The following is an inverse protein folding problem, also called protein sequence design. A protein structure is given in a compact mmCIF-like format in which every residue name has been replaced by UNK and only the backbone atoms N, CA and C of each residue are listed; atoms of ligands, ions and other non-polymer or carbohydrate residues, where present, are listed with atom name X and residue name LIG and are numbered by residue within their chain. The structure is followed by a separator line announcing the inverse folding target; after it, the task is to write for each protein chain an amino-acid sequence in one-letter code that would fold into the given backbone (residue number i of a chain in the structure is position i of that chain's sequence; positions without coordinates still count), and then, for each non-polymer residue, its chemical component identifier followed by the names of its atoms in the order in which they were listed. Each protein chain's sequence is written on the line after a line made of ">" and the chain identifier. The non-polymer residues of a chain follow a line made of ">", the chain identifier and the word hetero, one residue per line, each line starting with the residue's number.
data_IF_470928862762
#
_entry.id   IF_470928862762
#
_cell.length_a   1.000
_cell.length_b   1.000
_cell.length_c   1.000
_cell.angle_alpha   90.00
_cell.angle_beta   90.00
_cell.angle_gamma   90.00
#
_symmetry.space_group_name_H-M   'P 1'
#
loop_
_entity.id
_entity.type
_entity.pdbx_description
1 polymer ?
#
# COMPACT_ATOMS: atom_id res chain seq x y z
N UNK A 1 -49.01 -38.32 13.45
CA UNK A 1 -49.45 -36.62 13.71
C UNK A 1 -50.88 -36.38 12.73
N UNK A 2 -51.30 -36.21 13.14
CA UNK A 2 -52.37 -35.67 11.44
C UNK A 2 -52.14 -34.63 11.57
N UNK A 3 -51.44 -33.59 10.40
CA UNK A 3 -51.12 -32.56 10.03
C UNK A 3 -52.12 -32.01 9.77
N UNK A 4 -52.59 -31.01 11.01
CA UNK A 4 -54.14 -29.61 10.42
C UNK A 4 -53.72 -28.82 9.28
N UNK A 5 -54.79 -28.81 8.53
CA UNK A 5 -55.09 -27.57 7.49
C UNK A 5 -53.99 -26.63 7.71
N UNK A 6 -54.26 -26.02 9.16
CA UNK A 6 -53.44 -24.66 9.31
C UNK A 6 -52.48 -24.57 10.02
N UNK A 7 -51.88 -26.29 10.03
CA UNK A 7 -50.10 -26.46 10.70
C UNK A 7 -49.70 -26.20 9.41
N UNK A 8 -50.10 -26.72 8.17
CA UNK A 8 -49.55 -27.07 6.73
C UNK A 8 -49.55 -25.70 6.03
N UNK A 9 -50.32 -24.77 6.40
CA UNK A 9 -50.55 -23.65 5.97
C UNK A 9 -49.25 -22.84 6.49
N UNK A 10 -49.66 -22.66 7.72
CA UNK A 10 -48.18 -21.85 8.76
C UNK A 10 -46.82 -22.33 7.95
N UNK A 11 -46.84 -23.59 7.83
CA UNK A 11 -44.97 -24.22 7.54
C UNK A 11 -45.04 -23.62 5.93
N UNK A 12 -45.92 -23.74 5.16
CA UNK A 12 -45.69 -23.43 3.65
C UNK A 12 -45.78 -21.95 3.56
N UNK A 13 -46.28 -20.66 4.12
CA UNK A 13 -45.99 -19.52 4.03
C UNK A 13 -44.83 -19.03 5.47
N UNK A 14 -44.10 -19.52 5.90
CA UNK A 14 -43.16 -19.54 6.85
C UNK A 14 -42.02 -19.73 5.81
N UNK A 15 -41.77 -20.85 5.35
CA UNK A 15 -40.74 -21.54 4.02
C UNK A 15 -41.09 -20.55 2.76
N UNK A 16 -42.13 -19.90 2.23
CA UNK A 16 -41.83 -18.90 1.00
C UNK A 16 -41.16 -17.55 1.59
N UNK A 17 -41.56 -17.36 3.13
CA UNK A 17 -40.94 -16.02 3.73
C UNK A 17 -39.21 -16.21 3.98
N UNK A 18 -39.20 -17.11 4.52
CA UNK A 18 -37.59 -17.83 4.64
C UNK A 18 -37.17 -17.60 3.29
N UNK A 19 -37.76 -18.08 1.98
CA UNK A 19 -36.95 -18.30 0.89
C UNK A 19 -37.04 -16.81 0.12
N UNK A 20 -37.83 -16.35 0.16
CA UNK A 20 -37.96 -14.88 -0.44
C UNK A 20 -36.99 -13.71 0.21
N UNK A 21 -37.08 -13.93 1.55
CA UNK A 21 -35.51 -13.78 2.71
C UNK A 21 -34.47 -13.82 2.09
N UNK A 22 -34.01 -15.23 1.81
CA UNK A 22 -32.79 -15.84 0.85
C UNK A 22 -32.29 -15.17 -0.62
N UNK A 23 -33.27 -15.44 -1.14
CA UNK A 23 -33.05 -14.83 -2.64
C UNK A 23 -32.67 -13.21 -2.46
N UNK A 24 -33.86 -12.37 -1.86
CA UNK A 24 -34.09 -11.13 -1.23
C UNK A 24 -32.08 -10.53 -0.80
N UNK A 25 -31.28 -11.60 0.37
CA UNK A 25 -29.81 -11.69 0.65
C UNK A 25 -29.31 -11.76 -0.41
N UNK A 26 -29.41 -12.66 -1.15
CA UNK A 26 -28.28 -13.03 -2.44
C UNK A 26 -28.50 -11.94 -3.23
N UNK A 27 -29.54 -11.47 -4.21
CA UNK A 27 -29.95 -10.15 -4.85
C UNK A 27 -29.26 -8.97 -4.74
N UNK A 28 -29.59 -8.84 -3.02
CA UNK A 28 -29.09 -7.45 -2.75
C UNK A 28 -27.53 -7.73 -2.22
N UNK A 29 -27.07 -8.83 -1.85
CA UNK A 29 -25.28 -8.67 -1.89
C UNK A 29 -24.93 -8.89 -3.54
N UNK A 30 -24.83 -9.19 -4.33
CA UNK A 30 -24.70 -9.73 -5.64
C UNK A 30 -24.92 -7.82 -6.10
N UNK A 31 -25.56 -7.65 -6.08
CA UNK A 31 -26.60 -6.47 -7.08
C UNK A 31 -26.01 -5.26 -6.02
N UNK A 32 -25.91 -5.20 -5.15
CA UNK A 32 -25.72 -3.66 -4.16
C UNK A 32 -24.06 -3.79 -3.52
N UNK A 33 -24.36 -4.40 -2.65
CA UNK A 33 -23.25 -4.84 -1.85
C UNK A 33 -21.58 -5.03 -2.29
N UNK A 34 -21.45 -6.16 -3.17
CA UNK A 34 -20.09 -6.33 -4.03
C UNK A 34 -19.86 -5.27 -4.76
N UNK A 35 -21.24 -4.38 -6.00
CA UNK A 35 -20.52 -3.50 -6.58
C UNK A 35 -19.92 -2.22 -5.42
N UNK A 36 -20.54 -2.01 -4.36
CA UNK A 36 -20.09 -0.84 -3.51
C UNK A 36 -19.10 -1.29 -3.09
N UNK A 37 -18.51 -2.70 -2.66
CA UNK A 37 -17.22 -3.08 -1.86
C UNK A 37 -16.22 -2.74 -3.00
N UNK A 38 -16.56 -3.41 -3.87
CA UNK A 38 -15.28 -3.17 -5.73
C UNK A 38 -15.35 -1.43 -5.65
N UNK A 39 -16.66 -0.18 -5.64
CA UNK A 39 -16.28 0.57 -6.40
C UNK A 39 -15.45 1.42 -4.80
N UNK A 40 -16.19 1.27 -3.71
CA UNK A 40 -14.75 1.72 -2.72
C UNK A 40 -13.69 1.29 -2.37
N UNK A 41 -13.33 -0.14 -2.47
CA UNK A 41 -11.67 -0.04 -2.43
C UNK A 41 -11.62 0.64 -3.84
N UNK A 42 -12.20 0.78 -5.27
CA UNK A 42 -10.88 1.43 -5.92
C UNK A 42 -11.07 2.50 -5.91
N UNK A 43 -11.35 3.33 -5.61
CA UNK A 43 -11.97 4.99 -4.66
C UNK A 43 -10.05 4.58 -4.07
N UNK A 44 -10.41 4.08 -2.40
CA UNK A 44 -9.52 4.42 -1.85
C UNK A 44 -8.21 3.53 -1.87
N UNK A 45 -7.99 2.43 -2.40
CA UNK A 45 -6.91 1.57 -3.18
C UNK A 45 -6.09 3.27 -4.26
N UNK A 46 -7.12 3.62 -4.81
CA UNK A 46 -6.61 4.18 -5.91
C UNK A 46 -6.22 5.99 -5.04
N UNK A 47 -6.66 5.84 -3.70
CA UNK A 47 -6.17 7.56 -3.56
C UNK A 47 -5.30 7.14 -2.31
N UNK A 48 -4.75 5.93 -2.31
CA UNK A 48 -3.27 5.74 -1.54
C UNK A 48 -2.41 5.55 -2.45
N UNK A 49 -2.34 5.03 -3.76
CA UNK A 49 -1.89 4.95 -4.71
C UNK A 49 -1.71 6.20 -5.04
N UNK A 50 -2.31 7.04 -5.71
CA UNK A 50 -2.11 8.52 -5.93
C UNK A 50 -1.33 9.37 -4.47
N UNK A 51 -1.41 9.04 -3.38
CA UNK A 51 -0.90 9.92 -2.43
C UNK A 51 0.59 9.37 -2.30
N UNK A 52 1.06 8.18 -2.40
CA UNK A 52 2.05 7.72 -2.60
C UNK A 52 2.74 8.05 -4.11
N UNK A 53 1.70 7.96 -5.07
CA UNK A 53 2.85 8.71 -6.75
C UNK A 53 3.21 10.17 -5.86
N UNK A 54 2.16 11.07 -5.72
CA UNK A 54 2.83 12.30 -5.46
C UNK A 54 3.44 12.38 -4.57
N UNK A 55 3.65 11.35 -3.68
CA UNK A 55 4.76 11.39 -2.74
C UNK A 55 6.03 11.40 -2.86
N UNK A 56 6.29 10.26 -4.13
CA UNK A 56 7.40 10.06 -4.64
C UNK A 56 8.17 11.35 -5.58
N UNK A 57 7.07 11.54 -6.92
CA UNK A 57 7.53 12.77 -7.36
C UNK A 57 7.87 13.84 -6.50
N UNK A 58 7.53 14.26 -5.34
CA UNK A 58 7.84 15.28 -5.11
C UNK A 58 9.62 15.06 -4.28
N UNK A 59 9.66 14.02 -3.57
CA UNK A 59 10.88 13.50 -3.08
C UNK A 59 12.03 13.48 -4.69
N UNK A 60 11.62 13.18 -5.50
CA UNK A 60 12.31 13.34 -6.61
C UNK A 60 12.52 14.08 -7.24
N UNK A 61 11.90 15.41 -7.44
CA UNK A 61 11.72 16.77 -7.90
C UNK A 61 12.37 17.70 -6.76
N UNK A 62 12.37 17.18 -5.47
CA UNK A 62 13.43 17.91 -4.22
C UNK A 62 14.65 17.94 -4.82
N UNK A 63 15.20 16.37 -5.03
CA UNK A 63 16.48 15.88 -5.17
C UNK A 63 17.07 16.12 -6.54
N UNK A 64 16.20 16.58 -7.29
CA UNK A 64 16.68 17.11 -8.38
C UNK A 64 17.01 18.60 -8.87
N UNK A 65 15.67 19.42 -7.80
CA UNK A 65 16.19 21.21 -8.00
C UNK A 65 17.11 21.28 -6.68
N UNK A 66 17.30 20.43 -5.87
CA UNK A 66 18.32 20.54 -4.99
C UNK A 66 19.92 20.36 -5.93
N UNK A 67 20.04 18.83 -6.05
CA UNK A 67 20.86 19.06 -6.83
C UNK A 67 21.83 19.87 -8.51
N UNK A 68 20.76 20.59 -8.89
CA UNK A 68 20.65 21.09 -10.06
C UNK A 68 21.35 22.72 -9.35
N UNK A 69 21.12 23.11 -8.21
CA UNK A 69 21.58 23.91 -7.38
C UNK A 69 23.37 23.68 -7.17
N UNK A 70 23.04 22.84 -6.86
CA UNK A 70 24.60 22.09 -6.48
C UNK A 70 25.53 22.15 -7.29
N UNK A 71 25.31 21.49 -8.32
CA UNK A 71 25.84 21.79 -9.82
C UNK A 71 26.27 23.00 -10.23
N UNK A 72 25.22 24.11 -10.16
CA UNK A 72 25.20 25.54 -10.49
C UNK A 72 26.19 25.98 -9.62
N UNK A 73 26.73 26.17 -8.29
CA UNK A 73 27.43 26.40 -7.73
C UNK A 73 29.04 25.59 -7.87
N UNK A 74 29.11 24.68 -8.29
CA UNK A 74 30.35 24.23 -8.53
C UNK A 74 30.40 24.66 -10.42
N UNK A 75 29.79 24.56 -11.16
CA UNK A 75 30.18 25.38 -12.19
C UNK A 75 30.45 26.57 -12.07
N UNK A 76 30.04 28.16 -11.02
CA UNK A 76 30.58 29.25 -10.76
C UNK A 76 32.03 28.85 -9.81
N UNK A 77 32.60 27.45 -9.79
CA UNK A 77 33.84 27.33 -8.94
C UNK A 77 33.60 27.61 -7.36
N UNK A 78 32.22 27.88 -6.74
CA UNK A 78 31.92 27.77 -5.68
C UNK A 78 32.17 26.32 -4.36
N UNK A 79 32.83 25.42 -4.95
CA UNK A 79 33.16 23.41 -4.85
C UNK A 79 34.10 23.76 -5.24
N UNK A 80 35.07 23.38 -4.04
CA UNK A 80 37.07 22.90 -4.06
C UNK A 80 37.14 21.95 -3.21
N UNK A 81 37.45 20.93 -3.72
CA UNK A 81 38.36 19.81 -3.03
C UNK A 81 38.59 20.26 -1.74
N UNK A 82 39.58 21.03 -1.56
CA UNK A 82 40.37 21.55 -0.69
C UNK A 82 39.93 22.62 0.44
N UNK A 83 38.32 22.61 0.19
CA UNK A 83 37.44 23.87 0.72
C UNK A 83 36.51 23.34 1.34
N UNK A 84 36.79 22.33 2.53
CA UNK A 84 36.03 21.41 3.00
C UNK A 84 34.91 22.17 4.01
N UNK A 85 35.67 23.09 4.59
CA UNK A 85 34.67 23.69 5.88
C UNK A 85 33.72 24.85 4.89
N UNK A 86 34.03 24.99 3.69
CA UNK A 86 32.86 25.68 2.84
C UNK A 86 31.82 24.76 2.42
N UNK A 87 32.48 23.36 1.74
CA UNK A 87 31.57 22.72 1.32
C UNK A 87 30.37 22.37 2.46
N UNK A 88 31.28 22.30 3.55
CA UNK A 88 30.13 21.78 4.51
C UNK A 88 28.92 22.59 4.94
N UNK A 89 29.54 24.05 4.91
CA UNK A 89 28.58 25.18 5.39
C UNK A 89 27.24 24.97 4.39
N UNK A 90 27.75 24.81 2.73
CA UNK A 90 26.48 25.13 1.73
C UNK A 90 25.45 23.34 2.57
N UNK A 91 26.24 22.48 2.49
CA UNK A 91 25.29 21.09 2.18
C UNK A 91 24.55 20.95 3.84
N UNK A 92 25.47 20.91 5.19
CA UNK A 92 24.25 21.06 6.25
C UNK A 92 23.27 21.56 5.90
N UNK A 93 22.65 22.88 5.94
CA UNK A 93 21.43 23.11 5.10
C UNK A 93 20.37 21.96 4.37
N UNK A 94 21.24 22.14 2.91
CA UNK A 94 20.34 21.32 2.42
C UNK A 94 20.04 20.04 2.63
N UNK A 95 21.17 18.94 3.78
CA UNK A 95 20.65 18.03 3.78
C UNK A 95 19.48 17.89 5.48
N UNK A 96 19.50 19.24 5.96
CA UNK A 96 18.79 19.20 7.05
C UNK A 96 17.22 19.67 6.76
N UNK A 97 17.13 20.71 5.44
CA UNK A 97 15.74 20.91 4.64
C UNK A 97 15.66 20.01 4.03
N UNK A 98 15.72 18.97 3.80
CA UNK A 98 15.18 18.11 2.80
C UNK A 98 15.67 16.64 3.53
N UNK A 99 15.07 15.97 4.30
CA UNK A 99 14.82 14.61 4.73
C UNK A 99 15.04 13.72 3.86
N UNK A 100 15.04 13.59 2.48
CA UNK A 100 15.23 12.56 1.82
C UNK A 100 16.47 12.15 1.06
N UNK A 101 17.10 13.43 1.74
CA UNK A 101 19.22 13.68 1.30
C UNK A 101 19.40 12.59 2.57
N UNK A 102 20.51 12.21 2.59
CA UNK A 102 20.76 11.33 3.22
C UNK A 102 22.08 11.67 3.03
N UNK A 103 22.83 12.21 2.08
CA UNK A 103 23.80 12.35 2.02
C UNK A 103 24.60 13.09 0.38
N UNK A 104 25.45 14.09 0.78
CA UNK A 104 26.05 14.56 -0.58
C UNK A 104 27.27 14.65 -0.75
N UNK A 105 27.64 14.14 -2.31
CA UNK A 105 29.02 13.49 -2.75
C UNK A 105 29.28 14.57 -4.11
N UNK A 106 30.59 15.00 -3.69
CA UNK A 106 31.43 15.63 -4.71
C UNK A 106 32.93 14.93 -5.38
N UNK A 107 32.58 14.63 -6.10
CA UNK A 107 33.52 13.92 -6.50
C UNK A 107 34.57 14.40 -8.40
N UNK A 108 35.48 14.77 -8.23
CA UNK A 108 36.73 15.21 -9.21
C UNK A 108 36.64 13.51 -10.05
N UNK A 109 37.20 14.05 -11.89
CA UNK A 109 37.68 12.62 -12.19
C UNK A 109 38.77 11.96 -12.00
N UNK A 110 39.93 12.43 -11.43
CA UNK A 110 40.63 11.76 -10.45
C UNK A 110 40.51 10.43 -9.97
N UNK A 111 39.15 10.49 -9.20
CA UNK A 111 38.62 9.80 -7.86
C UNK A 111 38.51 10.62 -6.38
N UNK A 112 39.14 11.73 -6.59
CA UNK A 112 39.01 12.72 -5.50
C UNK A 112 37.51 12.86 -5.57
N UNK A 113 37.00 12.28 -4.02
CA UNK A 113 35.91 12.80 -3.09
C UNK A 113 35.86 13.22 -1.81
N UNK A 114 34.56 14.70 -1.91
CA UNK A 114 34.56 14.50 -0.57
C UNK A 114 32.56 14.21 -0.62
N UNK A 115 32.60 13.49 0.46
CA UNK A 115 30.98 12.96 1.05
C UNK A 115 30.78 13.53 2.15
N UNK A 116 29.83 13.91 2.11
CA UNK A 116 29.03 14.68 3.69
C UNK A 116 27.64 13.56 3.82
N UNK A 117 27.66 13.26 4.65
CA UNK A 117 26.66 12.40 5.34
C UNK A 117 25.95 13.02 6.45
N UNK A 118 24.44 13.01 6.52
CA UNK A 118 23.84 12.84 7.97
C UNK A 118 23.27 11.75 8.60
N UNK A 119 23.82 11.48 9.62
CA UNK A 119 23.17 9.73 10.33
C UNK A 119 22.35 9.93 10.88
N UNK A 120 22.06 8.53 11.46
CA UNK A 120 20.46 8.72 12.12
C UNK A 120 20.65 9.50 13.63
N UNK A 121 21.61 8.97 13.91
CA UNK A 121 22.32 9.63 15.68
C UNK A 121 21.90 11.12 15.33
N UNK A 122 21.64 11.55 14.74
CA UNK A 122 21.79 13.08 14.41
C UNK A 122 23.29 13.72 14.01
N UNK A 123 24.62 13.20 13.83
CA UNK A 123 25.61 13.22 13.99
C UNK A 123 25.87 13.50 12.06
N UNK A 124 27.09 14.51 12.05
CA UNK A 124 27.46 14.33 10.69
C UNK A 124 28.81 13.43 10.42
N UNK A 125 29.22 13.16 8.76
CA UNK A 125 30.21 12.10 8.87
C UNK A 125 30.67 13.04 7.79
N UNK A 126 31.98 13.47 7.50
CA UNK A 126 33.01 13.44 6.46
C UNK A 126 33.71 12.30 6.05
N UNK A 127 33.55 11.82 4.78
CA UNK A 127 34.84 11.22 4.23
C UNK A 127 35.39 11.68 2.95
N UNK A 128 36.67 11.40 3.12
CA UNK A 128 37.52 12.25 2.30
C UNK A 128 38.57 11.07 1.72
N UNK A 129 38.69 10.57 -0.26
CA UNK A 129 39.00 9.86 -0.68
C UNK A 129 40.05 10.10 -1.63
N UNK A 130 40.97 10.18 -1.78
CA UNK A 130 41.98 10.60 -2.93
C UNK A 130 43.08 9.06 -3.44
N UNK A 131 42.22 8.10 -4.49
CA UNK A 131 43.22 7.32 -4.52
C UNK A 131 44.29 7.56 -4.96
N UNK A 132 44.68 9.15 -5.80
CA UNK A 132 46.07 8.90 -6.70
C UNK A 132 46.82 9.53 -5.26
N UNK A 133 46.47 10.02 -4.50
CA UNK A 133 47.79 11.02 -3.76
C UNK A 133 47.66 9.92 -2.40
N UNK A 134 46.82 9.50 -1.95
CA UNK A 134 46.67 8.99 -0.61
C UNK A 134 46.73 7.26 -0.93
N UNK A 135 46.57 6.95 -1.68
CA UNK A 135 46.02 5.31 -2.04
C UNK A 135 44.43 4.75 -1.51
N UNK A 136 45.40 3.57 -0.93
CA UNK A 136 44.05 3.07 0.23
C UNK A 136 43.60 3.84 1.39
N UNK A 137 44.08 5.15 1.74
CA UNK A 137 43.74 5.99 2.94
C UNK A 137 42.48 6.94 2.81
N UNK A 138 41.94 6.68 3.44
CA UNK A 138 40.63 8.07 3.47
C UNK A 138 40.40 8.46 4.88
N UNK A 139 40.04 9.88 4.95
CA UNK A 139 39.99 10.64 6.30
C UNK A 139 38.72 10.97 6.80
N UNK A 140 38.29 10.33 7.97
CA UNK A 140 36.61 10.58 8.31
C UNK A 140 36.99 11.80 9.34
N UNK A 141 35.67 12.47 9.31
CA UNK A 141 35.83 13.37 10.07
C UNK A 141 34.16 13.01 10.72
N UNK A 142 34.24 13.04 12.46
CA UNK A 142 32.65 13.14 12.67
C UNK A 142 32.54 14.49 13.14
N UNK A 143 31.63 14.92 13.17
CA UNK A 143 30.35 16.23 13.61
C UNK A 143 29.49 15.81 14.45
N UNK A 144 29.48 16.77 15.84
CA UNK A 144 28.30 16.79 16.69
C UNK A 144 27.10 17.47 15.45
N UNK A 145 25.75 16.93 16.68
CA UNK A 145 24.85 17.78 16.01
C UNK A 145 24.69 19.18 15.57
N UNK A 146 25.38 19.67 16.79
CA UNK A 146 25.73 21.31 16.83
C UNK A 146 27.32 21.62 15.60
N UNK A 147 27.33 21.07 14.73
CA UNK A 147 28.45 20.71 13.54
C UNK A 147 29.79 21.17 13.99
N UNK A 148 30.29 20.89 15.20
CA UNK A 148 31.42 20.95 16.15
C UNK A 148 32.09 19.53 15.93
N UNK A 149 32.97 19.67 15.40
CA UNK A 149 34.13 18.91 15.04
C UNK A 149 34.68 17.67 16.24
N UNK A 150 33.55 16.57 16.95
CA UNK A 150 34.08 16.00 17.84
C UNK A 150 35.27 14.75 17.12
N UNK A 151 35.63 14.24 16.54
CA UNK A 151 36.65 13.02 15.71
C UNK A 151 37.09 13.51 14.53
N UNK A 152 38.39 13.17 14.30
CA UNK A 152 39.32 12.83 13.03
C UNK A 152 40.15 11.92 13.07
N UNK A 153 39.79 10.72 12.03
CA UNK A 153 40.34 9.51 11.95
C UNK A 153 41.02 9.61 10.72
N UNK A 154 41.90 8.86 10.09
CA UNK A 154 42.84 7.85 8.94
C UNK A 154 41.93 6.43 9.06
N UNK A 155 41.63 5.97 8.32
CA UNK A 155 40.95 4.42 8.00
C UNK A 155 41.94 4.12 6.39
N UNK A 156 42.27 2.59 6.71
CA UNK A 156 42.50 2.38 5.11
C UNK A 156 41.41 1.74 4.88
N UNK A 157 41.22 1.88 3.90
CA UNK A 157 39.68 1.63 3.26
C UNK A 157 39.94 1.62 1.37
N UNK A 158 39.56 0.28 0.48
CA UNK A 158 39.50 0.14 -0.85
C UNK A 158 38.58 1.36 -1.20
N UNK A 159 38.26 2.44 -1.14
CA UNK A 159 37.26 3.28 -1.80
C UNK A 159 37.88 4.01 -3.09
N UNK A 160 37.14 4.05 -4.10
CA UNK A 160 37.02 4.55 -5.03
C UNK A 160 36.10 5.42 -6.06
N UNK A 161 35.54 6.54 -5.87
CA UNK A 161 34.48 7.41 -6.73
C UNK A 161 34.32 6.63 -7.71
N UNK A 162 35.57 6.65 -8.91
CA UNK A 162 35.15 5.82 -10.45
C UNK A 162 34.80 4.49 -10.37
N UNK A 163 34.55 3.79 -9.23
CA UNK A 163 33.93 2.23 -9.33
C UNK A 163 32.48 2.60 -8.92
N UNK A 164 32.07 3.39 -8.51
CA UNK A 164 31.05 3.91 -8.30
C UNK A 164 29.25 4.03 -9.06
N UNK A 165 28.41 3.58 -9.08
CA UNK A 165 27.40 3.66 -9.79
C UNK A 165 26.72 5.42 -10.54
N UNK A 166 27.15 5.80 -9.77
CA UNK A 166 26.22 7.16 -9.86
C UNK A 166 27.61 8.06 -10.45
N UNK A 167 28.61 7.41 -10.22
CA UNK A 167 29.57 8.73 -10.79
C UNK A 167 29.76 7.88 -12.62
N UNK A 168 29.81 6.36 -12.50
CA UNK A 168 30.09 6.39 -13.77
C UNK A 168 28.98 6.94 -14.95
N UNK A 169 27.68 6.92 -13.84
CA UNK A 169 26.69 6.93 -14.81
C UNK A 169 26.54 8.58 -15.00
N UNK A 170 26.57 9.19 -14.21
CA UNK A 170 26.80 10.50 -14.51
C UNK A 170 28.17 11.06 -15.27
N UNK A 171 29.14 10.64 -15.47
CA UNK A 171 30.23 10.73 -16.39
C UNK A 171 29.82 10.15 -18.15
N UNK A 172 28.60 9.62 -18.16
CA UNK A 172 28.32 8.74 -19.42
C UNK A 172 27.54 9.64 -19.75
N UNK A 173 26.51 10.60 -19.29
CA UNK A 173 25.68 12.29 -19.93
C UNK A 173 25.92 12.43 -20.85
N UNK A 174 25.52 12.34 -21.66
CA UNK A 174 25.53 12.93 -23.56
C UNK A 174 26.03 14.78 -23.05
N UNK A 175 24.99 15.06 -21.93
CA UNK A 175 24.79 17.07 -21.95
C UNK A 175 24.96 16.83 -20.41
N UNK A 176 25.84 18.25 -19.93
CA UNK A 176 25.75 18.11 -18.47
C UNK A 176 24.92 18.81 -18.00
N UNK A 177 23.25 19.04 -18.17
CA UNK A 177 22.10 19.64 -18.31
C UNK A 177 21.34 18.52 -17.51
N UNK A 178 21.70 17.19 -17.79
CA UNK A 178 21.50 16.22 -17.53
C UNK A 178 21.22 15.25 -16.25
N UNK A 179 20.11 14.99 -15.10
CA UNK A 179 20.30 14.01 -14.47
C UNK A 179 20.41 13.09 -14.59
N UNK A 180 21.04 11.82 -13.79
CA UNK A 180 21.60 10.59 -13.95
C UNK A 180 21.14 10.33 -12.36
N UNK A 181 20.02 9.19 -12.52
CA UNK A 181 19.53 8.27 -11.53
C UNK A 181 19.73 7.19 -11.55
N UNK A 182 20.93 6.50 -10.53
CA UNK A 182 21.39 4.79 -10.29
C UNK A 182 20.09 4.06 -10.29
N UNK A 183 20.31 2.71 -10.48
CA UNK A 183 19.44 1.55 -10.33
C UNK A 183 19.78 1.06 -8.99
N UNK A 184 18.90 1.13 -7.46
CA UNK A 184 19.13 0.94 -6.20
C UNK A 184 20.78 -0.09 -6.47
N UNK A 185 21.54 0.24 -4.84
CA UNK A 185 22.20 -0.18 -4.98
C UNK A 185 23.07 0.21 -3.33
N UNK A 186 23.82 -0.52 -3.08
CA UNK A 186 24.38 -0.34 -1.55
C UNK A 186 25.37 0.46 -1.29
N UNK A 187 24.83 1.14 -0.73
CA UNK A 187 26.19 2.60 -0.40
C UNK A 187 27.54 1.87 0.89
N UNK A 188 28.49 2.57 0.14
CA UNK A 188 29.58 2.24 0.72
C UNK A 188 29.66 2.25 1.71
N UNK A 189 29.37 3.53 1.93
CA UNK A 189 29.68 4.35 3.63
C UNK A 189 28.88 3.33 4.65
N UNK A 190 27.29 4.24 4.32
CA UNK A 190 26.28 3.19 5.60
C UNK A 190 25.91 1.65 5.67
N UNK A 191 26.43 0.72 4.44
CA UNK A 191 25.98 -0.44 3.77
C UNK A 191 24.84 -0.36 3.59
N UNK A 192 23.57 0.61 3.60
CA UNK A 192 22.19 0.50 3.12
C UNK A 192 21.92 0.44 1.44
N UNK A 193 21.01 -0.25 1.33
CA UNK A 193 20.03 0.06 0.03
C UNK A 193 19.70 1.81 -0.30
N UNK A 194 20.16 2.08 -1.26
CA UNK A 194 19.67 3.44 -2.04
C UNK A 194 19.69 3.71 -3.13
N UNK A 195 19.49 5.05 -3.62
CA UNK A 195 19.56 5.33 -5.38
C UNK A 195 20.25 6.80 -4.84
N UNK A 196 21.12 6.99 -6.08
CA UNK A 196 22.13 8.71 -6.16
C UNK A 196 21.36 9.21 -7.03
N UNK A 197 20.98 10.72 -7.52
CA UNK A 197 20.87 11.08 -8.23
C UNK A 197 21.97 12.36 -8.22
N UNK A 198 22.71 12.05 -9.29
CA UNK A 198 24.05 12.79 -9.87
C UNK A 198 24.02 13.75 -11.39
N UNK A 199 24.70 14.43 -11.20
CA UNK A 199 25.03 14.99 -12.35
C UNK A 199 26.47 16.02 -12.30
N UNK A 200 27.16 15.77 -13.58
CA UNK A 200 28.23 16.11 -14.11
C UNK A 200 28.40 17.72 -14.92
N UNK A 201 29.67 18.52 -14.41
CA UNK A 201 30.41 19.58 -14.97
C UNK A 201 31.60 19.33 -15.35
N UNK A 202 32.00 19.92 -16.41
CA UNK A 202 33.67 20.37 -17.05
C UNK A 202 33.74 22.10 -15.96
N UNK A 203 34.90 21.66 -15.29
CA UNK A 203 35.42 22.75 -14.85
C UNK A 203 36.52 24.07 -15.85
N UNK A 204 36.93 24.74 -15.94
CA UNK A 204 37.56 25.91 -16.39
C UNK A 204 39.11 25.47 -16.63
N UNK A 205 39.86 24.44 -15.67
CA UNK A 205 40.57 23.57 -15.89
C UNK A 205 40.85 22.57 -17.10
N UNK A 206 39.01 22.26 -17.49
CA UNK A 206 38.61 21.12 -17.99
C UNK A 206 38.83 19.76 -17.77
N UNK A 207 38.65 19.72 -16.54
CA UNK A 207 38.49 18.69 -16.14
C UNK A 207 37.10 18.08 -15.29
N UNK A 208 36.54 17.37 -15.43
CA UNK A 208 35.16 16.55 -14.85
C UNK A 208 35.10 16.48 -13.20
N UNK A 209 33.78 16.98 -13.08
CA UNK A 209 33.54 16.94 -11.70
C UNK A 209 31.88 16.34 -11.89
N UNK A 210 31.44 16.04 -10.21
CA UNK A 210 30.52 14.99 -10.66
C UNK A 210 30.01 15.36 -8.81
N UNK A 211 28.47 15.74 -8.76
CA UNK A 211 27.88 15.79 -7.76
C UNK A 211 27.12 14.86 -7.45
N UNK A 212 26.53 14.58 -6.28
CA UNK A 212 25.21 12.92 -6.00
C UNK A 212 24.64 13.72 -4.65
N UNK A 213 23.58 13.02 -5.12
CA UNK A 213 22.52 13.00 -3.79
C UNK A 213 22.07 12.05 -3.39
N UNK A 214 22.25 11.36 -2.48
CA UNK A 214 21.59 9.98 -1.91
C UNK A 214 20.45 10.13 -1.22
N UNK A 215 19.68 9.14 -1.47
CA UNK A 215 18.40 8.54 -1.07
C UNK A 215 18.35 7.02 -0.62
N UNK A 216 17.95 7.08 0.39
CA UNK A 216 18.31 5.65 1.24
C UNK A 216 16.95 5.21 0.89
N UNK A 217 16.93 4.10 0.38
CA UNK A 217 15.38 3.23 0.41
C UNK A 217 14.32 2.81 1.76
N UNK A 218 15.41 3.06 2.80
CA UNK A 218 14.55 2.22 3.74
C UNK A 218 14.08 4.08 4.60
N UNK A 219 14.35 5.11 4.05
CA UNK A 219 13.40 6.50 4.12
C UNK A 219 11.90 6.48 3.50
N UNK A 220 12.20 5.56 1.84
CA UNK A 220 10.87 5.61 1.45
C UNK A 220 10.16 4.83 2.28
N UNK A 221 10.86 3.34 2.50
CA UNK A 221 10.09 2.29 3.11
C UNK A 221 9.29 2.76 4.52
N UNK A 222 10.00 3.52 5.43
CA UNK A 222 8.99 4.08 6.54
C UNK A 222 8.25 5.25 6.21
N UNK A 223 7.98 5.58 4.90
CA UNK A 223 7.03 6.21 4.71
C UNK A 223 5.65 5.04 3.80
N UNK A 224 6.15 4.33 3.42
CA UNK A 224 5.24 3.24 2.84
C UNK A 224 4.37 2.42 4.34
N UNK A 225 5.37 2.25 5.29
CA UNK A 225 4.85 1.48 6.20
C UNK A 225 3.81 1.86 6.74
N UNK A 226 4.40 3.49 7.13
CA UNK A 226 2.77 4.61 7.41
C UNK A 226 1.85 5.06 6.29
N UNK A 227 1.37 4.03 5.49
CA UNK A 227 0.31 4.32 4.91
C UNK A 227 -0.47 2.92 5.02
N UNK A 228 -1.76 3.30 6.33
CA UNK A 228 -2.88 2.81 6.16
C UNK A 228 -4.06 2.63 5.38
N UNK A 229 -4.31 1.03 5.15
CA UNK A 229 -5.42 1.08 4.48
C UNK A 229 -6.45 0.13 5.71
N UNK A 230 -7.48 0.57 5.98
CA UNK A 230 -8.13 -0.53 7.15
C UNK A 230 -6.93 -1.01 8.20
N UNK A 231 -7.29 -1.93 8.79
CA UNK A 231 -6.12 -2.81 9.39
C UNK A 231 -5.27 -4.03 8.53
N UNK A 232 -5.38 -4.36 7.51
CA UNK A 232 -4.58 -5.07 7.00
C UNK A 232 -4.24 -4.57 5.36
N UNK A 233 -4.63 -3.52 4.88
CA UNK A 233 -3.95 -3.03 3.77
C UNK A 233 -2.52 -2.83 3.94
N UNK A 234 -1.66 -2.57 2.64
CA UNK A 234 -0.87 -2.53 3.01
C UNK A 234 -0.16 -1.51 1.36
N UNK A 235 1.14 -0.89 1.48
CA UNK A 235 1.28 0.07 0.35
C UNK A 235 2.93 -0.52 -0.12
N UNK A 236 3.61 -0.44 -1.17
CA UNK A 236 4.59 -1.13 -1.41
C UNK A 236 5.29 -0.19 -2.95
N UNK A 237 6.25 0.01 -3.10
CA UNK A 237 6.89 0.42 -4.39
C UNK A 237 7.98 -1.26 -5.13
N UNK A 238 7.76 -0.99 -6.33
CA UNK A 238 8.27 -2.85 -6.67
C UNK A 238 8.96 -1.79 -8.47
N UNK A 239 10.47 -2.63 -8.24
CA UNK A 239 10.94 -2.42 -9.46
C UNK A 239 9.38 -3.66 -10.74
N UNK A 240 10.06 -3.61 -11.96
CA UNK A 240 9.55 -4.63 -12.74
C UNK A 240 9.91 -6.02 -12.68
N UNK A 241 11.00 -6.36 -12.21
CA UNK A 241 11.24 -7.75 -11.53
C UNK A 241 10.85 -7.97 -9.99
N UNK A 242 9.83 -7.23 -9.97
CA UNK A 242 9.09 -7.88 -8.47
C UNK A 242 10.15 -7.32 -6.88
N UNK A 243 11.60 -6.71 -7.37
CA UNK A 243 12.06 -6.67 -6.26
C UNK A 243 11.58 -5.60 -5.40
N UNK A 244 11.55 -5.55 -4.02
CA UNK A 244 10.88 -3.97 -3.19
C UNK A 244 11.89 -2.68 -3.03
N UNK A 245 11.72 -1.71 -3.55
CA UNK A 245 12.27 -0.62 -3.43
C UNK A 245 11.46 0.63 -1.80
N UNK A 246 10.79 0.01 -1.46
CA UNK A 246 9.67 0.06 -0.80
C UNK A 246 9.10 -0.33 -0.57
N UNK A 247 9.36 -1.29 1.19
CA UNK A 247 8.75 -1.83 1.66
C UNK A 247 7.26 -1.65 2.28
N UNK A 248 5.75 -2.74 2.18
CA UNK A 248 5.01 -2.80 3.00
C UNK A 248 4.73 -2.94 4.56
N UNK A 249 3.75 -2.50 5.30
CA UNK A 249 3.56 -2.22 6.86
C UNK A 249 3.59 -3.84 6.77
N UNK A 250 4.51 -4.61 7.92
CA UNK A 250 4.29 -6.06 8.12
C UNK A 250 4.87 -6.22 9.62
N UNK A 251 4.21 -6.50 10.63
CA UNK A 251 4.52 -7.02 12.06
C UNK A 251 6.29 -7.86 11.75
N UNK A 252 6.71 -8.16 10.56
CA UNK A 252 7.83 -8.58 10.18
C UNK A 252 9.20 -7.61 9.93
N UNK A 253 8.42 -6.62 9.67
CA UNK A 253 9.39 -5.63 9.36
C UNK A 253 8.91 -4.28 10.28
N UNK A 254 9.40 -4.50 11.55
CA UNK A 254 9.33 -3.79 12.54
C UNK A 254 10.18 -2.65 12.99
N UNK A 255 11.37 -2.79 12.26
CA UNK A 255 12.51 -2.24 12.67
C UNK A 255 13.59 -2.16 11.64
N UNK A 256 14.23 -0.72 11.91
CA UNK A 256 15.39 -0.90 10.54
C UNK A 256 16.03 -1.99 10.11
N UNK A 257 16.68 -2.44 11.00
CA UNK A 257 17.79 -3.80 9.98
C UNK A 257 17.09 -4.80 9.50
N UNK A 258 15.49 -5.17 10.11
CA UNK A 258 14.45 -6.16 8.96
C UNK A 258 13.93 -5.40 7.90
N UNK A 259 13.88 -4.15 8.02
CA UNK A 259 13.55 -3.00 6.48
C UNK A 259 15.18 -3.28 5.45
N UNK A 260 16.55 -2.83 6.49
CA UNK A 260 17.33 -2.69 5.75
C UNK A 260 17.74 -4.35 4.37
N UNK A 261 17.38 -5.33 5.44
CA UNK A 261 17.69 -7.03 5.02
C UNK A 261 16.57 -7.16 3.88
N UNK A 262 15.41 -6.76 4.01
CA UNK A 262 13.96 -6.96 2.66
C UNK A 262 13.97 -6.34 1.77
N UNK A 263 14.98 -4.83 1.92
CA UNK A 263 15.08 -4.28 0.62
C UNK A 263 15.50 -4.74 -0.31
N UNK A 264 15.42 -4.34 -1.70
CA UNK A 264 15.82 -5.50 -2.62
C UNK A 264 15.41 -6.79 -3.03
N UNK A 265 14.79 -7.56 -1.92
CA UNK A 265 14.45 -8.51 -1.86
C UNK A 265 12.62 -9.02 -2.73
N UNK A 266 12.39 -9.80 -3.20
CA UNK A 266 10.89 -9.82 -3.75
C UNK A 266 9.94 -10.11 -2.38
N UNK A 267 8.89 -10.11 -2.53
CA UNK A 267 8.04 -10.40 -1.44
C UNK A 267 8.04 -11.45 -1.24
N UNK A 268 8.21 -12.71 -2.18
CA UNK A 268 8.47 -14.23 -1.54
C UNK A 268 9.61 -14.21 -0.93
N UNK A 269 11.19 -13.72 -1.32
CA UNK A 269 12.21 -14.19 -0.43
C UNK A 269 11.52 -13.59 1.07
N UNK A 270 11.12 -12.74 0.98
CA UNK A 270 10.91 -11.65 2.06
C UNK A 270 10.01 -13.18 3.36
N UNK A 271 8.70 -13.35 2.80
CA UNK A 271 7.97 -14.07 3.62
C UNK A 271 6.60 -13.23 3.22
N UNK A 272 6.29 -12.32 2.88
CA UNK A 272 5.61 -11.65 2.80
C UNK A 272 4.05 -12.42 1.44
N UNK A 273 4.19 -13.54 1.57
CA UNK A 273 2.77 -14.31 0.88
C UNK A 273 1.50 -13.89 0.07
N UNK A 274 1.24 -12.89 0.92
CA UNK A 274 -0.37 -12.57 0.48
C UNK A 274 0.19 -11.08 -0.66
N UNK A 275 1.18 -10.59 -0.31
CA UNK A 275 1.82 -9.84 -1.71
C UNK A 275 2.54 -10.37 -2.91
N UNK A 276 3.32 -11.21 -2.60
CA UNK A 276 3.87 -12.63 -3.48
C UNK A 276 2.65 -12.86 -4.46
N UNK A 277 1.43 -13.18 -3.58
CA UNK A 277 0.47 -13.95 -4.69
C UNK A 277 -0.49 -13.03 -5.23
N UNK A 278 -0.51 -11.63 -4.78
CA UNK A 278 -0.98 -10.94 -5.54
C UNK A 278 -0.40 -10.27 -6.58
N UNK A 279 1.10 -9.59 -6.48
CA UNK A 279 2.28 -9.70 -7.72
C UNK A 279 1.94 -11.21 -8.71
N UNK A 280 1.94 -12.07 -8.43
CA UNK A 280 2.33 -13.16 -8.99
C UNK A 280 0.73 -13.46 -10.13
N UNK A 281 -0.23 -12.98 -9.68
CA UNK A 281 -1.48 -13.00 -10.02
C UNK A 281 -1.51 -11.48 -10.77
N UNK A 282 -1.25 -10.69 -10.74
CA UNK A 282 -1.07 -9.47 -11.53
C UNK A 282 -0.29 -9.64 -12.38
N UNK A 283 1.10 -10.00 -12.72
CA UNK A 283 1.61 -10.94 -14.06
C UNK A 283 1.01 -11.59 -14.72
N UNK A 284 0.31 -12.76 -14.29
CA UNK A 284 -0.70 -14.01 -14.83
C UNK A 284 -1.62 -12.98 -15.66
N UNK A 285 -2.32 -11.97 -15.30
CA UNK A 285 -3.29 -10.74 -16.05
C UNK A 285 -2.39 -10.28 -16.87
N UNK A 286 -1.32 -9.99 -17.01
CA UNK A 286 -0.40 -9.24 -18.17
C UNK A 286 -0.09 -7.93 -17.69
N UNK A 287 -0.18 -7.72 -16.21
CA UNK A 287 0.26 -6.49 -16.06
C UNK A 287 -0.80 -5.79 -16.02
N UNK A 288 -1.93 -5.39 -15.78
CA UNK A 288 -3.17 -4.10 -16.15
C UNK A 288 -2.66 -3.26 -14.98
N UNK A 289 -2.83 -2.37 -16.03
CA UNK A 289 -2.47 -0.94 -14.69
C UNK A 289 -3.56 -0.17 -14.68
N UNK A 290 -3.59 0.59 -13.17
CA UNK A 290 -4.93 1.27 -12.76
C UNK A 290 -6.00 0.91 -12.15
N UNK A 291 -6.25 -0.65 -12.70
CA UNK A 291 -6.69 -1.31 -12.34
C UNK A 291 -7.13 -2.30 -10.81
N UNK A 292 -8.29 -2.38 -10.38
CA UNK A 292 -8.48 -3.59 -8.91
C UNK A 292 -8.60 -5.00 -9.86
N UNK A 293 -7.10 -5.97 -8.96
CA UNK A 293 -7.60 -7.24 -9.60
C UNK A 293 -7.75 -8.12 -8.51
N UNK A 294 -8.36 -8.72 -8.62
CA UNK A 294 -9.07 -9.90 -7.45
C UNK A 294 -7.87 -11.23 -6.98
N UNK A 295 -7.72 -11.56 -6.21
CA UNK A 295 -6.78 -12.82 -5.88
C UNK A 295 -7.41 -13.41 -4.41
N UNK A 296 -7.02 -15.09 -4.39
CA UNK A 296 -7.31 -15.81 -3.22
C UNK A 296 -5.80 -16.16 -2.65
N UNK A 297 -6.20 -15.41 -1.16
CA UNK A 297 -4.93 -15.69 -0.40
C UNK A 297 -5.52 -16.13 1.02
N UNK A 298 -4.98 -17.26 1.68
CA UNK A 298 -6.01 -18.06 3.12
C UNK A 298 -6.71 -17.71 3.04
N UNK A 299 -7.90 -18.28 2.49
CA UNK A 299 -9.29 -18.54 2.25
C UNK A 299 -9.78 -17.14 2.12
N UNK A 300 -9.16 -16.12 2.32
CA UNK A 300 -9.71 -14.63 1.76
C UNK A 300 -9.73 -13.98 0.23
N UNK A 301 -10.55 -13.73 -0.13
CA UNK A 301 -10.47 -12.66 -1.52
C UNK A 301 -10.01 -11.28 -1.19
N UNK A 302 -8.99 -10.90 -1.94
CA UNK A 302 -7.93 -9.59 -1.53
C UNK A 302 -8.00 -9.10 -3.00
N UNK A 303 -7.68 -7.76 -2.93
CA UNK A 303 -7.35 -7.12 -3.84
C UNK A 303 -6.28 -6.07 -3.98
N UNK A 304 -5.65 -5.77 -5.73
CA UNK A 304 -4.29 -5.54 -6.14
C UNK A 304 -4.93 -4.75 -6.86
N UNK A 305 -4.11 -3.08 -6.77
CA UNK A 305 -4.04 -2.40 -7.60
C UNK A 305 -2.70 -1.84 -7.81
N UNK A 306 -2.42 -1.71 -9.39
CA UNK A 306 -0.51 -1.41 -9.67
C UNK A 306 -1.12 0.00 -10.30
N UNK A 307 0.19 0.76 -10.16
CA UNK A 307 0.10 2.12 -10.80
C UNK A 307 1.54 2.25 -11.31
N UNK A 308 1.68 1.97 -12.47
CA UNK A 308 3.09 2.72 -12.97
C UNK A 308 3.47 4.33 -12.60
N UNK A 309 4.44 4.46 -12.45
CA UNK A 309 5.10 5.61 -11.89
C UNK A 309 6.62 6.13 -12.58
N UNK A 310 7.01 7.40 -12.98
CA UNK A 310 8.25 7.02 -13.32
C UNK A 310 9.83 7.39 -12.06
N UNK A 311 10.02 6.94 -11.97
CA UNK A 311 11.45 6.97 -11.21
C UNK A 311 13.10 7.22 -12.09
N UNK A 312 13.15 8.80 -12.23
CA UNK A 312 13.87 8.97 -12.95
C UNK A 312 13.72 8.83 -14.32
N UNK A 313 14.56 8.03 -15.31
CA UNK A 313 14.54 7.59 -16.34
C UNK A 313 13.75 6.09 -16.08
N UNK A 314 13.35 5.81 -15.57
CA UNK A 314 12.51 4.15 -15.32
C UNK A 314 11.49 4.35 -14.99
N UNK A 315 10.56 2.98 -15.12
CA UNK A 315 9.24 3.00 -14.86
C UNK A 315 9.04 1.84 -13.45
N UNK A 316 8.57 1.88 -12.25
CA UNK A 316 8.39 1.44 -11.46
C UNK A 316 7.13 1.37 -10.69
N UNK A 317 7.04 0.24 -10.02
CA UNK A 317 5.26 -0.25 -9.93
C UNK A 317 4.90 0.29 -8.07
N UNK A 318 4.04 1.01 -8.17
CA UNK A 318 3.19 1.51 -6.75
C UNK A 318 1.95 -0.27 -7.19
N UNK A 319 2.13 -0.48 -5.72
CA UNK A 319 1.44 -1.77 -5.15
C UNK A 319 0.99 -1.61 -4.59
N UNK A 320 -0.77 -1.14 -4.18
CA UNK A 320 -1.67 -1.35 -3.25
C UNK A 320 -2.21 -2.70 -2.94
N UNK A 321 -2.48 -3.58 -1.82
CA UNK A 321 -3.04 -4.73 -1.56
C UNK A 321 -4.25 -4.79 0.10
N UNK A 322 -5.10 -5.47 -0.32
CA UNK A 322 -6.10 -5.18 1.10
C UNK A 322 -6.57 -6.32 1.12
N UNK A 323 -7.44 -7.34 1.81
CA UNK A 323 -8.03 -8.03 2.05
C UNK A 323 -9.55 -7.11 1.67
N UNK A 324 -10.72 -7.95 0.93
CA UNK A 324 -11.86 -7.97 0.47
C UNK A 324 -12.65 -7.34 2.02
N UNK A 325 -12.31 -7.82 2.89
CA UNK A 325 -12.97 -7.73 4.20
C UNK A 325 -12.91 -5.97 4.85
N UNK A 326 -11.81 -5.46 4.57
CA UNK A 326 -11.44 -4.09 4.72
C UNK A 326 -13.00 -3.18 4.09
N UNK A 327 -13.15 -3.13 3.45
CA UNK A 327 -14.37 -2.55 2.13
C UNK A 327 -15.58 -2.99 2.68
N UNK A 328 -15.56 -4.35 3.64
CA UNK A 328 -17.08 -4.39 4.00
C UNK A 328 -17.68 -3.72 4.99
N UNK A 329 -18.61 -3.05 4.57
CA UNK A 329 -19.42 -1.83 5.37
C UNK A 329 -19.97 -2.27 6.51
N UNK A 330 -20.05 -3.75 6.75
CA UNK A 330 -20.95 -4.35 7.90
C UNK A 330 -20.09 -4.61 8.87
N UNK A 331 -20.38 -3.87 9.93
CA UNK A 331 -19.96 -4.06 11.46
C UNK A 331 -20.77 -5.37 11.93
N UNK A 332 -19.89 -6.06 13.12
CA UNK A 332 -21.05 -6.97 13.97
C UNK A 332 -22.53 -6.27 14.16
N UNK A 333 -22.33 -5.20 14.21
CA UNK A 333 -23.85 -4.82 14.90
C UNK A 333 -24.63 -4.84 13.68
N UNK A 334 -24.39 -4.16 12.78
CA UNK A 334 -25.11 -4.68 11.36
C UNK A 334 -25.66 -5.77 10.89
N UNK A 335 -25.13 -6.77 11.69
CA UNK A 335 -25.20 -8.45 11.43
C UNK A 335 -26.44 -8.39 12.44
N UNK A 336 -25.99 -8.52 13.65
CA UNK A 336 -27.12 -8.60 14.60
C UNK A 336 -28.45 -7.64 14.11
N UNK A 337 -28.69 -6.54 13.56
CA UNK A 337 -29.60 -5.73 13.32
C UNK A 337 -30.14 -6.69 12.39
N UNK A 338 -30.03 -7.05 11.11
CA UNK A 338 -30.15 -7.88 10.26
C UNK A 338 -30.52 -9.13 10.17
N UNK A 339 -30.47 -9.95 11.40
CA UNK A 339 -30.74 -11.12 11.98
C UNK A 339 -32.12 -10.76 13.16
N UNK A 340 -31.94 -9.76 13.73
CA UNK A 340 -33.34 -9.04 14.65
C UNK A 340 -34.26 -8.92 13.27
N UNK A 341 -34.34 -8.23 12.43
CA UNK A 341 -35.56 -8.16 11.09
C UNK A 341 -35.49 -9.13 10.73
N UNK A 342 -34.88 -10.22 10.51
CA UNK A 342 -35.03 -11.27 9.89
C UNK A 342 -36.25 -12.35 10.61
N UNK A 343 -35.53 -12.62 11.96
CA UNK A 343 -36.57 -13.13 12.91
C UNK A 343 -37.85 -12.26 13.06
N UNK A 344 -37.83 -11.26 13.02
CA UNK A 344 -39.33 -10.35 13.38
C UNK A 344 -40.18 -10.34 12.26
N UNK A 345 -39.44 -9.98 10.89
CA UNK A 345 -40.23 -10.74 9.63
C UNK A 345 -41.04 -12.41 9.78
N UNK A 346 -39.97 -13.34 10.20
CA UNK A 346 -40.52 -14.57 10.17
C UNK A 346 -41.48 -14.47 11.36
N UNK A 347 -41.45 -14.13 12.44
CA UNK A 347 -42.55 -14.41 13.37
C UNK A 347 -43.80 -13.16 13.32
N UNK A 348 -43.38 -12.45 12.28
CA UNK A 348 -44.69 -11.65 11.76
C UNK A 348 -45.40 -12.49 10.97
N UNK A 349 -45.08 -12.67 10.21
CA UNK A 349 -45.49 -13.57 8.80
C UNK A 349 -45.95 -15.00 9.28
N UNK A 350 -45.48 -15.68 10.43
CA UNK A 350 -45.81 -16.89 10.72
C UNK A 350 -47.05 -16.46 11.59
N UNK A 351 -47.50 -15.05 12.11
CA UNK A 351 -48.17 -14.86 13.22
C UNK A 351 -49.52 -14.41 12.30
N UNK A 352 -49.59 -13.83 11.49
CA UNK A 352 -50.54 -13.36 9.85
C UNK A 352 -51.03 -14.92 9.81
N UNK A 353 -50.33 -15.67 9.17
CA UNK A 353 -50.16 -16.94 8.30
C UNK A 353 -51.10 -17.57 9.59
N UNK A 354 -51.20 -17.90 10.48
CA UNK A 354 -52.02 -18.04 11.78
C UNK A 354 -53.03 -17.68 12.35
N UNK A 355 -53.17 -16.32 12.12
CA UNK A 355 -54.60 -15.83 11.91
C UNK A 355 -55.38 -15.82 10.78
N UNK A 356 -54.79 -16.34 9.40
CA UNK A 356 -56.10 -16.61 8.72
C UNK A 356 -55.99 -17.85 8.44
N UNK A 357 -55.20 -19.17 8.86
CA UNK A 357 -55.47 -20.20 9.19
C UNK A 357 -56.64 -20.52 10.14
N UNK A 358 -56.61 -20.06 11.39
CA UNK A 358 -58.55 -19.74 11.77
C UNK A 358 -59.20 -18.89 11.57
N UNK A 359 -59.26 -18.45 10.69
CA UNK A 359 -60.43 -17.26 10.12
C UNK A 359 -60.92 -18.27 9.43
N UNK A 360 -60.19 -19.20 8.11
CA UNK A 360 -60.72 -20.38 6.94
C UNK A 360 -61.24 -21.37 7.87
N UNK A 361 -59.97 -21.91 8.85
CA UNK A 361 -60.49 -22.90 9.31
C UNK A 361 -61.99 -23.13 10.24
N UNK A 362 -62.10 -22.27 10.93
CA UNK A 362 -63.51 -21.97 11.45
C UNK A 362 -64.94 -22.33 11.03
N UNK A 363 -65.57 -21.12 9.83
CA UNK A 363 -65.94 -21.74 8.59
C UNK A 363 -66.37 -23.40 8.06
N UNK A 364 -64.78 -23.69 7.34
CA UNK A 364 -65.17 -24.59 6.87
C UNK A 364 -65.13 -26.05 7.64
N UNK A 365 -64.81 -25.84 9.34
CA UNK A 365 -65.02 -26.79 9.87
C UNK A 365 -66.80 -27.06 10.33
N UNK A 366 -67.99 -26.18 10.08
CA UNK A 366 -68.41 -25.70 10.26
C UNK A 366 -69.33 -26.28 9.57
N UNK A 367 -69.67 -26.01 7.97
CA UNK A 367 -70.11 -26.85 6.67
C UNK A 367 -69.38 -28.44 6.35
N UNK A 368 -68.31 -28.91 7.22
CA UNK A 368 -68.01 -30.00 7.08
C UNK A 368 -69.14 -30.65 8.15
N UNK A 369 -69.00 -29.71 9.14
CA UNK A 369 -70.11 -30.93 9.94
C UNK A 369 -71.29 -30.62 9.70
N UNK A 370 -71.58 -29.79 8.98
CA UNK A 370 -73.29 -29.87 8.76
C UNK A 370 -73.59 -30.41 7.26
N UNK A 371 -72.59 -30.68 6.50
CA UNK A 371 -72.63 -31.75 5.51
C UNK A 371 -72.69 -32.88 5.84
N UNK A 372 -71.74 -33.62 7.33
CA UNK A 372 -71.64 -34.61 7.77
C UNK A 372 -72.94 -34.99 8.01
N UNK A 373 -74.05 -33.96 8.74
CA UNK A 373 -75.41 -34.39 9.64
C UNK A 373 -76.17 -34.54 8.82
N UNK A 374 -76.33 -33.51 7.55
CA UNK A 374 -77.05 -33.88 6.16
C UNK A 374 -76.46 -35.19 5.64
N UNK A 375 -75.47 -35.56 5.40
CA UNK A 375 -75.16 -36.80 4.78
C UNK A 375 -75.62 -38.57 6.35
N UNK A 376 -75.44 -37.86 7.12
CA UNK A 376 -76.15 -38.55 7.97
C UNK A 376 -78.00 -38.53 8.37
N UNK A 377 -78.69 -37.94 7.07
CA UNK A 377 -79.76 -37.68 7.53
C UNK A 377 -80.70 -36.87 8.27
N UNK A 378 -80.43 -36.34 9.32
CA UNK A 378 -80.54 -35.81 10.96
C UNK A 378 -81.14 -34.25 10.19
N UNK A 379 -82.40 -33.77 9.90
CA UNK A 379 -83.27 -32.80 8.90
C UNK A 379 -83.91 -32.14 10.14
N UNK A 380 -83.90 -32.62 11.26
CA UNK A 380 -85.06 -32.01 11.80
C UNK A 380 -84.26 -30.73 12.80
N UNK A 381 -83.24 -29.63 12.63
CA UNK A 381 -83.08 -28.83 13.45
C UNK A 381 -82.70 -27.68 12.58
N UNK A 382 -83.02 -26.32 12.60
CA UNK A 382 -82.84 -25.42 11.38
C UNK A 382 -81.62 -24.90 11.44
N UNK A 383 -81.27 -24.58 9.59
CA UNK A 383 -80.29 -24.11 9.20
C UNK A 383 -80.03 -22.80 9.85
N UNK A 384 -78.55 -23.14 10.99
CA UNK A 384 -78.16 -21.51 11.09
C UNK A 384 -77.62 -20.97 9.91
N UNK A 385 -78.43 -19.84 9.68
CA UNK A 385 -78.30 -18.38 8.80
C UNK A 385 -76.97 -17.54 8.72
N UNK A 386 -76.04 -17.85 7.81
CA UNK A 386 -74.84 -16.84 8.49
C UNK A 386 -75.53 -15.23 8.67
N UNK A 387 -75.26 -15.01 9.81
CA UNK A 387 -74.82 -13.24 10.02
C UNK A 387 -74.36 -13.04 9.41
N UNK A 388 -74.12 -11.80 8.34
CA UNK A 388 -72.93 -11.10 8.01
C UNK A 388 -72.94 -9.82 9.07
N UNK A 389 -71.57 -10.10 9.72
CA UNK A 389 -71.51 -9.06 10.57
C UNK A 389 -70.87 -8.06 9.48
N UNK A 390 -71.11 -6.78 9.20
CA UNK A 390 -70.57 -5.58 8.66
C UNK A 390 -69.53 -5.35 9.16
#
# INVERSE_FOLDING_TARGET
>A
MKTTFGSSLVVRTSGLILLSLVVFALGSYRLVVMPAVNGLAQAEMGLVSQQLDARIQRLFESVEVTLRSSQGWGMNGDLDHNQLSRFNEFFFPIISSHAEISSVNFSHESGSEILLLHTADGKWINRLSNPVVWGNKTYWLTWSSDRVLEKSEMRELDYDTRKRPWFQGAMALPKDDAVYWTDPYIFFTTREPGITAAMRWTGKDGSRYVIGHDVKLLDLSRFTTGLHLGNQGVAALMTDTGALLALPHSAQLANDEQLKDAVLKTAAEVGLTGIATGYANWLAQGRPEAGISVFEHEQESWFSLFRATALGQRQVWLAVFAPQSEFVPLRPDDVALLLLITVLSLATGSLVAMRVARRFAKPLKELMRESERIGQMDLLAPVAQCKSEP
#
